data_IF_534620340904
#
_entry.id   IF_534620340904
#
_cell.length_a   1.000
_cell.length_b   1.000
_cell.length_c   1.000
_cell.angle_alpha   90.00
_cell.angle_beta   90.00
_cell.angle_gamma   90.00
#
_symmetry.space_group_name_H-M   'P 1'
#
loop_
_entity.id
_entity.type
_entity.pdbx_description
1 polymer ?
#
# COMPACT_ATOMS: atom_id res chain seq x y z
N UNK A 1 -24.87 -10.48 -9.68
CA UNK A 1 -24.17 -9.99 -8.13
C UNK A 1 -23.37 -8.54 -8.82
N UNK A 2 -23.84 -7.41 -8.77
CA UNK A 2 -23.13 -5.88 -8.93
C UNK A 2 -21.68 -5.55 -8.43
N UNK A 3 -21.09 -6.14 -7.21
CA UNK A 3 -19.77 -5.66 -7.08
C UNK A 3 -18.84 -6.69 -8.26
N UNK A 4 -18.98 -8.23 -8.40
CA UNK A 4 -18.25 -9.33 -9.35
C UNK A 4 -18.75 -8.13 -10.68
N UNK A 5 -19.91 -8.30 -11.14
CA UNK A 5 -19.46 -7.42 -12.65
C UNK A 5 -18.60 -6.31 -12.97
N UNK A 6 -18.72 -5.27 -11.94
CA UNK A 6 -18.17 -4.05 -11.66
C UNK A 6 -16.55 -4.36 -11.56
N UNK A 7 -16.00 -5.21 -11.07
CA UNK A 7 -14.43 -5.71 -10.57
C UNK A 7 -14.14 -6.69 -11.67
N UNK A 8 -14.61 -7.27 -12.30
CA UNK A 8 -14.60 -8.59 -13.24
C UNK A 8 -14.84 -8.15 -14.93
N UNK A 9 -15.43 -6.91 -14.96
CA UNK A 9 -16.40 -6.81 -16.35
C UNK A 9 -14.49 -6.04 -17.06
N UNK A 10 -15.35 -6.02 -18.08
CA UNK A 10 -14.42 -4.96 -18.73
C UNK A 10 -14.40 -3.75 -19.04
N UNK A 11 -15.61 -3.07 -18.82
CA UNK A 11 -15.58 -1.32 -18.65
C UNK A 11 -14.45 -0.53 -18.06
N UNK A 12 -14.80 0.27 -18.69
CA UNK A 12 -13.96 1.47 -18.13
C UNK A 12 -13.56 1.82 -16.89
N UNK A 13 -14.81 1.49 -15.84
CA UNK A 13 -14.47 1.59 -14.52
C UNK A 13 -13.52 0.48 -14.20
N UNK A 14 -14.12 -0.91 -14.44
CA UNK A 14 -12.93 -2.18 -14.05
C UNK A 14 -11.85 -2.17 -14.45
N UNK A 15 -11.36 -1.71 -15.76
CA UNK A 15 -10.24 -0.96 -16.05
C UNK A 15 -9.14 0.15 -14.57
N UNK A 16 -10.24 0.89 -14.73
CA UNK A 16 -9.75 2.30 -13.35
C UNK A 16 -9.42 1.29 -12.14
N UNK A 17 -9.88 0.52 -11.63
CA UNK A 17 -9.68 -0.13 -10.08
C UNK A 17 -8.46 -0.73 -10.46
N UNK A 18 -8.32 -1.77 -12.00
CA UNK A 18 -7.41 -2.75 -11.68
C UNK A 18 -5.96 -1.82 -11.92
N UNK A 19 -5.82 -0.66 -12.36
CA UNK A 19 -4.57 0.18 -12.56
C UNK A 19 -4.58 1.07 -11.35
N UNK A 20 -5.53 1.54 -10.56
CA UNK A 20 -5.55 2.14 -9.39
C UNK A 20 -4.46 0.94 -8.46
N UNK A 21 -5.15 -0.17 -8.09
CA UNK A 21 -4.58 -1.25 -7.24
C UNK A 21 -3.32 -1.72 -7.56
N UNK A 22 -2.69 -1.65 -9.25
CA UNK A 22 -1.44 -1.70 -8.96
C UNK A 22 -0.61 -0.68 -8.69
N UNK A 23 -1.16 0.83 -8.75
CA UNK A 23 -0.06 0.91 -8.33
C UNK A 23 -0.02 1.72 -6.91
N UNK A 24 -0.65 1.19 -6.29
CA UNK A 24 -1.52 1.29 -4.77
C UNK A 24 -0.03 -0.33 -3.98
N UNK A 25 -0.59 -1.37 -5.41
CA UNK A 25 0.74 -2.50 -4.39
C UNK A 25 2.05 -1.35 -4.78
N UNK A 26 2.63 -1.20 -5.82
CA UNK A 26 3.80 -1.02 -6.09
C UNK A 26 4.15 0.18 -5.34
N UNK A 27 3.38 0.93 -4.89
CA UNK A 27 3.93 2.30 -3.31
C UNK A 27 3.94 1.14 -2.31
N UNK A 28 3.11 0.09 -1.95
CA UNK A 28 3.19 -0.97 -1.13
C UNK A 28 4.63 -1.38 -0.91
N UNK A 29 4.88 -2.18 -1.80
CA UNK A 29 5.83 -2.83 -2.01
C UNK A 29 7.62 -1.59 -1.65
N UNK A 30 7.78 -0.41 -2.03
CA UNK A 30 8.62 0.43 -2.14
C UNK A 30 8.52 0.59 -0.51
N UNK A 31 7.74 0.89 -0.07
CA UNK A 31 7.73 1.29 1.06
C UNK A 31 8.17 0.40 2.51
N UNK A 32 7.65 -0.83 2.05
CA UNK A 32 7.68 -2.21 2.82
C UNK A 32 9.27 -2.91 2.54
N UNK A 33 10.15 -2.38 1.56
CA UNK A 33 11.00 -2.86 1.08
C UNK A 33 11.72 -2.92 2.38
N UNK A 34 12.76 -3.84 2.27
CA UNK A 34 14.39 -4.08 3.10
C UNK A 34 14.92 -2.49 3.14
N UNK A 35 15.28 -1.67 4.24
CA UNK A 35 15.35 -0.62 4.68
C UNK A 35 14.92 0.71 4.10
N UNK A 36 13.27 0.56 3.60
CA UNK A 36 12.74 0.86 3.54
C UNK A 36 12.17 1.97 4.21
N UNK A 37 11.14 3.11 4.33
CA UNK A 37 10.29 4.07 4.42
C UNK A 37 9.60 3.63 5.94
N UNK A 38 9.36 2.49 5.96
CA UNK A 38 8.46 2.05 6.87
C UNK A 38 9.01 1.46 8.35
N UNK A 39 10.55 0.69 7.71
CA UNK A 39 10.85 -0.13 8.82
C UNK A 39 12.15 1.31 9.13
N UNK A 40 12.11 2.44 8.81
CA UNK A 40 13.49 3.54 9.16
C UNK A 40 12.02 4.27 10.35
N UNK A 41 10.47 4.53 10.10
CA UNK A 41 10.19 4.86 10.87
C UNK A 41 9.68 4.34 12.17
N UNK A 42 9.58 2.80 11.68
CA UNK A 42 9.65 1.95 12.90
C UNK A 42 10.65 1.87 13.65
N UNK A 43 11.67 2.08 13.55
CA UNK A 43 13.38 2.51 14.01
C UNK A 43 12.89 3.94 14.48
N UNK A 44 12.65 4.83 13.90
CA UNK A 44 13.20 6.63 14.43
C UNK A 44 11.55 6.44 15.96
N UNK A 45 10.64 5.97 15.87
CA UNK A 45 9.74 5.73 16.60
C UNK A 45 10.27 4.91 17.96
N UNK A 46 10.94 3.62 18.19
CA UNK A 46 11.23 2.63 18.84
C UNK A 46 12.25 3.71 19.43
N UNK A 47 13.60 4.05 18.74
CA UNK A 47 14.14 4.82 19.61
C UNK A 47 13.77 6.57 20.13
N UNK A 48 12.35 6.50 19.66
CA UNK A 48 12.11 7.95 20.59
C UNK A 48 11.11 7.58 22.05
N UNK A 49 10.54 5.97 22.21
CA UNK A 49 10.48 5.38 23.29
C UNK A 49 11.42 5.18 24.34
N UNK A 50 12.27 4.56 23.56
CA UNK A 50 13.57 4.57 24.70
C UNK A 50 14.27 5.84 25.16
N UNK A 51 14.03 7.10 24.42
CA UNK A 51 14.28 8.23 25.12
C UNK A 51 13.56 8.60 26.31
N UNK A 52 12.52 8.35 26.75
CA UNK A 52 11.74 8.29 27.68
C UNK A 52 12.14 7.58 29.20
N UNK A 53 13.08 6.64 28.75
CA UNK A 53 13.79 6.35 30.20
C UNK A 53 14.80 6.84 30.80
#
# INVERSE_FOLDING_TARGET
>A
MRGVEVVMGEGERAWEIRRKTQEWKQKAKEVLRENGLASRNLELFVNSLSKYK
#
